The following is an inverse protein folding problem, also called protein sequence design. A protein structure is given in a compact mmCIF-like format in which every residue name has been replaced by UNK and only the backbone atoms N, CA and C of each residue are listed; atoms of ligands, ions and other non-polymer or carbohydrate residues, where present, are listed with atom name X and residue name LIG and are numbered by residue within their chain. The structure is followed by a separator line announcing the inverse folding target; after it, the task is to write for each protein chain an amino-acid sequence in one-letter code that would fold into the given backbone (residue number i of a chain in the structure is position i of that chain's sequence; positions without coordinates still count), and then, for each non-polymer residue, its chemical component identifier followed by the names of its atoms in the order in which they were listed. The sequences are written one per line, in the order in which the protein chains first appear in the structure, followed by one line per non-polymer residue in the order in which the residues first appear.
data_IF_729545737431
#
_entry.id   IF_729545737431
#
_cell.length_a   1.000
_cell.length_b   1.000
_cell.length_c   1.000
_cell.angle_alpha   90.00
_cell.angle_beta   90.00
_cell.angle_gamma   90.00
#
_symmetry.space_group_name_H-M   'P 1'
#
loop_
_entity.id
_entity.type
_entity.pdbx_description
1 polymer ?
#
# COMPACT_ATOMS: atom_id res chain seq x y z
N UNK A 1 -22.91 -13.54 12.42
CA UNK A 1 -21.26 -13.33 12.02
C UNK A 1 -20.35 -14.63 13.24
N UNK A 2 -20.60 -14.56 14.27
CA UNK A 2 -19.63 -15.70 15.29
C UNK A 2 -19.93 -17.15 15.10
N UNK A 3 -20.79 -17.88 14.45
CA UNK A 3 -20.94 -19.03 13.63
C UNK A 3 -19.66 -19.78 12.47
N UNK A 4 -19.28 -18.55 11.73
CA UNK A 4 -18.72 -18.66 10.75
C UNK A 4 -17.30 -18.86 11.67
N UNK A 5 -16.72 -17.85 12.54
CA UNK A 5 -15.30 -17.67 13.36
C UNK A 5 -15.09 -18.84 14.03
N UNK A 6 -16.19 -19.52 14.46
CA UNK A 6 -16.44 -21.19 15.08
C UNK A 6 -15.76 -22.04 13.85
N UNK A 7 -15.94 -21.59 13.16
CA UNK A 7 -15.84 -22.92 11.58
C UNK A 7 -14.63 -22.70 11.29
N UNK A 8 -13.66 -21.92 11.23
CA UNK A 8 -12.62 -21.17 10.66
C UNK A 8 -11.70 -21.78 11.87
N UNK A 9 -11.48 -21.73 13.14
CA UNK A 9 -10.84 -22.37 14.46
C UNK A 9 -11.05 -23.90 13.99
N UNK A 10 -11.86 -24.38 14.29
CA UNK A 10 -12.21 -26.31 14.33
C UNK A 10 -11.49 -26.73 13.27
N UNK A 11 -11.78 -26.35 12.17
CA UNK A 11 -10.80 -26.90 10.40
C UNK A 11 -9.15 -26.62 10.99
N UNK A 12 -8.51 -25.51 11.56
CA UNK A 12 -7.12 -25.42 11.99
C UNK A 12 -6.41 -26.67 13.03
N UNK A 13 -7.74 -27.02 13.91
CA UNK A 13 -7.20 -27.90 14.45
C UNK A 13 -7.17 -29.62 14.38
N UNK A 14 -8.09 -29.56 13.06
CA UNK A 14 -8.16 -31.00 12.34
C UNK A 14 -7.04 -31.31 11.55
N UNK A 15 -6.46 -30.46 10.89
CA UNK A 15 -5.36 -30.89 9.42
C UNK A 15 -4.21 -31.53 10.32
N UNK A 16 -3.51 -31.06 12.05
CA UNK A 16 -2.64 -31.29 12.48
C UNK A 16 -3.26 -32.61 13.12
N UNK A 17 -4.19 -33.05 13.55
CA UNK A 17 -4.05 -34.42 14.13
C UNK A 17 -4.29 -35.34 13.10
N UNK A 18 -4.85 -35.15 11.59
CA UNK A 18 -4.75 -35.98 10.85
C UNK A 18 -3.51 -36.68 10.21
N UNK A 19 -2.48 -35.58 10.28
CA UNK A 19 -1.07 -35.74 9.58
C UNK A 19 -0.50 -36.89 10.78
N UNK A 20 -0.51 -36.61 11.56
CA UNK A 20 -0.10 -37.74 13.14
C UNK A 20 -0.51 -38.50 13.15
N UNK A 21 -2.13 -38.68 13.01
CA UNK A 21 -2.76 -40.41 13.43
C UNK A 21 -2.29 -41.31 11.72
N UNK A 22 -2.02 -40.60 10.81
CA UNK A 22 -1.63 -41.13 9.89
C UNK A 22 -0.35 -41.98 10.14
N UNK A 23 1.07 -40.92 10.35
CA UNK A 23 1.96 -41.77 10.96
C UNK A 23 1.90 -43.30 11.88
N UNK A 24 1.28 -43.05 12.58
CA UNK A 24 0.74 -43.91 13.89
C UNK A 24 0.14 -45.52 13.13
N UNK A 25 -0.77 -45.45 11.61
CA UNK A 25 -1.43 -46.06 10.76
C UNK A 25 0.34 -46.93 9.97
N UNK A 26 0.96 -46.41 10.10
CA UNK A 26 2.33 -47.27 9.22
C UNK A 26 3.25 -47.29 10.33
N UNK A 27 3.33 -47.17 11.87
CA UNK A 27 4.09 -48.37 12.42
C UNK A 27 5.33 -47.27 12.55
N UNK A 28 5.77 -45.88 12.04
CA UNK A 28 6.50 -45.31 12.07
C UNK A 28 6.32 -44.18 13.42
N UNK A 29 7.55 -45.02 14.28
CA UNK A 29 7.32 -44.29 15.47
C UNK A 29 8.81 -42.60 15.21
N UNK A 30 7.88 -41.42 15.28
CA UNK A 30 8.81 -39.96 14.87
C UNK A 30 9.87 -40.39 16.29
N UNK A 31 10.87 -39.70 15.95
CA UNK A 31 12.20 -39.99 16.70
C UNK A 31 12.02 -38.81 17.18
N UNK A 32 12.50 -38.47 18.50
CA UNK A 32 12.88 -37.29 19.26
C UNK A 32 13.08 -35.61 18.46
N UNK A 33 13.66 -36.09 17.26
CA UNK A 33 14.16 -34.63 16.36
C UNK A 33 13.27 -33.75 15.89
N UNK A 34 12.05 -35.66 15.32
CA UNK A 34 10.75 -34.73 14.26
C UNK A 34 10.00 -33.65 14.78
N UNK A 35 9.99 -34.60 16.36
CA UNK A 35 8.79 -33.63 16.78
C UNK A 35 8.60 -32.30 17.58
N UNK A 36 10.58 -31.77 17.55
CA UNK A 36 11.23 -30.59 17.92
C UNK A 36 11.21 -29.98 16.61
N UNK A 37 11.10 -29.90 15.87
CA UNK A 37 11.29 -29.91 14.21
C UNK A 37 9.73 -29.16 13.29
N UNK A 38 8.70 -30.18 14.31
CA UNK A 38 7.64 -29.67 14.20
C UNK A 38 6.79 -28.35 14.56
N UNK A 39 7.16 -28.65 15.90
CA UNK A 39 6.86 -27.39 17.11
C UNK A 39 8.03 -26.06 16.54
N UNK A 40 8.86 -26.16 16.14
CA UNK A 40 10.04 -25.03 15.70
C UNK A 40 9.31 -24.17 14.28
N UNK A 41 8.73 -24.92 13.21
CA UNK A 41 7.62 -24.40 11.97
C UNK A 41 6.52 -23.58 12.75
N UNK A 42 5.78 -24.34 13.53
CA UNK A 42 4.48 -24.34 14.07
C UNK A 42 4.48 -22.84 14.67
N UNK A 43 5.97 -22.62 15.45
CA UNK A 43 6.18 -21.67 16.39
C UNK A 43 6.45 -20.18 14.94
N UNK A 44 7.00 -20.60 14.17
CA UNK A 44 7.86 -19.52 13.30
C UNK A 44 6.73 -18.96 12.51
N UNK A 45 5.68 -20.09 12.09
CA UNK A 45 4.67 -19.37 11.55
C UNK A 45 3.79 -18.77 12.11
N UNK A 46 3.12 -19.38 13.48
CA UNK A 46 2.43 -18.38 14.55
C UNK A 46 3.43 -17.14 14.13
N UNK A 47 4.63 -16.85 14.66
CA UNK A 47 5.19 -15.51 14.54
C UNK A 47 5.26 -14.87 13.56
N UNK A 48 5.34 -15.29 12.69
CA UNK A 48 5.14 -14.77 11.26
C UNK A 48 3.57 -14.00 10.73
N UNK A 49 2.69 -15.04 11.07
CA UNK A 49 1.07 -14.39 11.08
C UNK A 49 0.54 -13.32 12.38
N UNK A 50 1.62 -13.28 13.23
CA UNK A 50 1.02 -11.95 14.27
C UNK A 50 2.11 -10.84 13.68
N UNK A 51 3.71 -10.86 13.22
CA UNK A 51 4.09 -10.06 12.42
C UNK A 51 2.81 -9.36 11.57
N UNK A 52 2.74 -10.19 10.57
CA UNK A 52 1.62 -9.77 9.52
C UNK A 52 0.50 -9.05 9.73
N UNK A 53 -0.08 -9.75 10.80
CA UNK A 53 -1.81 -8.95 11.28
C UNK A 53 -0.83 -7.25 12.05
N UNK A 54 -0.51 -7.65 12.38
CA UNK A 54 0.35 -5.94 13.40
C UNK A 54 0.97 -5.00 12.14
N UNK A 55 1.23 -5.29 11.13
CA UNK A 55 1.88 -4.57 9.98
C UNK A 55 0.27 -4.17 9.30
N UNK A 56 -0.51 -5.01 8.86
CA UNK A 56 -2.12 -4.69 8.39
C UNK A 56 -2.67 -3.73 9.36
N UNK A 57 -2.70 -4.16 10.59
CA UNK A 57 -3.45 -3.03 11.35
C UNK A 57 -2.43 -1.68 11.33
N UNK A 58 -0.95 -1.41 11.70
CA UNK A 58 -0.72 -0.36 11.17
C UNK A 58 -1.05 0.28 9.80
N UNK A 59 -0.93 -0.32 8.77
CA UNK A 59 -1.17 0.37 7.76
C UNK A 59 -2.17 1.31 7.61
N UNK A 60 -3.82 0.05 8.30
CA UNK A 60 -4.98 0.62 8.47
C UNK A 60 -4.86 2.03 9.28
N UNK A 61 -4.63 2.02 10.27
CA UNK A 61 -4.29 2.76 11.23
C UNK A 61 -3.09 4.54 10.60
N UNK A 62 -2.38 3.78 9.43
CA UNK A 62 -1.97 4.73 9.14
C UNK A 62 -2.83 5.76 8.11
N UNK A 63 -3.29 5.03 7.39
CA UNK A 63 -3.93 5.47 6.56
C UNK A 63 -5.32 6.53 6.76
N UNK A 64 -5.84 5.54 7.94
CA UNK A 64 -6.95 6.47 8.67
C UNK A 64 -6.55 7.99 8.92
N UNK A 65 -5.28 7.99 9.57
CA UNK A 65 -4.67 9.53 10.21
C UNK A 65 -4.37 10.23 9.41
N UNK A 66 -3.90 10.11 7.83
CA UNK A 66 -3.72 10.63 6.34
C UNK A 66 -5.32 11.29 6.47
N UNK A 67 -5.67 10.66 6.00
CA UNK A 67 -7.39 10.72 5.34
C UNK A 67 -8.29 11.47 6.09
N UNK A 68 -8.00 11.56 7.35
CA UNK A 68 -8.98 12.13 8.28
C UNK A 68 -8.07 13.34 9.16
N UNK A 69 -6.84 13.93 8.18
CA UNK A 69 -5.93 15.00 9.11
C UNK A 69 -6.55 16.37 7.70
N UNK A 70 -6.66 17.53 8.49
CA UNK A 70 -6.91 18.68 7.56
C UNK A 70 -5.95 19.60 6.94
N UNK A 71 -5.64 19.45 5.45
CA UNK A 71 -4.86 20.41 5.35
C UNK A 71 -5.20 21.26 4.58
N UNK A 72 -3.69 22.52 4.71
CA UNK A 72 -4.03 23.75 4.38
C UNK A 72 -2.82 23.45 2.75
N UNK A 73 -3.75 24.80 2.11
CA UNK A 73 -2.99 24.52 0.94
C UNK A 73 -1.62 24.68 0.66
N UNK A 74 -0.83 25.27 1.61
CA UNK A 74 0.28 25.51 1.67
C UNK A 74 1.21 24.08 2.66
N UNK A 75 0.90 23.22 3.02
CA UNK A 75 1.10 22.17 3.88
C UNK A 75 1.66 21.51 2.73
N UNK A 76 3.21 20.96 3.66
CA UNK A 76 3.66 19.35 2.59
C UNK A 76 3.45 18.72 3.75
N UNK A 77 3.08 17.38 3.20
CA UNK A 77 4.13 15.87 4.47
C UNK A 77 5.33 16.12 4.05
N UNK A 78 6.06 16.02 5.47
CA UNK A 78 7.75 15.57 5.70
C UNK A 78 7.91 14.54 4.81
N UNK A 79 9.21 14.13 4.36
CA UNK A 79 9.81 13.16 3.76
C UNK A 79 9.59 11.83 4.31
N UNK A 80 9.47 12.09 5.55
CA UNK A 80 8.72 10.68 6.46
C UNK A 80 7.57 10.37 6.55
N UNK A 81 6.48 11.36 6.53
CA UNK A 81 5.11 11.17 6.73
C UNK A 81 5.17 10.75 5.07
N UNK A 82 5.52 11.07 3.83
CA UNK A 82 4.84 11.04 2.73
C UNK A 82 5.72 9.38 2.38
N UNK A 83 7.02 9.17 3.12
CA UNK A 83 7.47 7.22 3.25
C UNK A 83 6.18 6.55 3.58
N UNK A 84 6.05 7.09 4.58
CA UNK A 84 5.23 6.25 5.43
C UNK A 84 3.40 5.96 5.16
N UNK A 85 2.93 6.88 4.30
CA UNK A 85 1.63 7.02 3.95
C UNK A 85 1.96 6.22 2.56
N UNK A 86 3.28 6.14 1.59
CA UNK A 86 2.83 5.69 0.76
C UNK A 86 3.60 4.27 0.72
N UNK A 87 3.96 3.59 1.50
CA UNK A 87 4.39 2.44 2.22
C UNK A 87 3.07 1.83 2.59
N UNK A 88 2.16 2.41 3.30
CA UNK A 88 0.76 2.34 4.05
C UNK A 88 -0.42 1.73 2.72
N UNK A 89 -0.17 2.38 1.98
CA UNK A 89 -1.17 2.09 0.18
C UNK A 89 -0.67 0.88 -0.24
N UNK A 90 0.75 0.11 0.27
CA UNK A 90 1.80 -1.15 -0.45
C UNK A 90 2.35 -0.80 -1.06
N UNK A 91 2.92 0.48 -1.77
CA UNK A 91 3.99 0.46 -2.19
C UNK A 91 5.91 0.16 -1.68
N UNK A 92 6.24 -0.72 -1.96
CA UNK A 92 7.47 -1.48 -1.19
C UNK A 92 8.79 -1.42 -2.48
N UNK A 93 9.85 -1.60 -1.75
CA UNK A 93 11.16 -1.26 -1.91
C UNK A 93 11.32 -0.57 -2.86
N UNK A 94 11.83 -0.60 -4.34
CA UNK A 94 11.79 0.68 -5.59
C UNK A 94 11.27 1.26 -5.78
N UNK A 95 9.73 0.22 -5.47
CA UNK A 95 8.39 1.12 -5.76
C UNK A 95 7.98 2.07 -4.92
N UNK A 96 8.63 2.04 -4.05
CA UNK A 96 8.46 2.77 -2.71
C UNK A 96 9.17 4.30 -3.16
N UNK A 97 10.58 3.87 -2.97
CA UNK A 97 11.71 5.09 -3.53
C UNK A 97 11.19 5.77 -5.02
N UNK A 98 10.28 5.01 -5.79
CA UNK A 98 10.22 5.88 -7.35
C UNK A 98 8.78 6.79 -6.56
N UNK A 99 7.88 5.86 -6.36
CA UNK A 99 6.53 6.67 -5.90
C UNK A 99 6.78 8.24 -4.96
N UNK A 100 7.88 8.15 -3.49
CA UNK A 100 7.81 9.09 -3.25
C UNK A 100 8.78 10.12 -4.38
N UNK A 101 10.01 9.84 -5.16
CA UNK A 101 10.45 10.57 -6.04
C UNK A 101 9.63 11.14 -6.57
N UNK A 102 8.50 10.77 -7.13
CA UNK A 102 7.44 11.27 -8.31
C UNK A 102 6.85 12.34 -7.73
N UNK A 103 6.30 11.92 -6.35
CA UNK A 103 5.37 12.78 -5.47
C UNK A 103 5.84 13.65 -4.92
N UNK A 104 7.86 13.87 -4.77
CA UNK A 104 8.16 15.27 -4.89
C UNK A 104 8.40 16.06 -5.99
N UNK A 105 8.81 15.48 -6.88
CA UNK A 105 8.95 15.87 -7.92
C UNK A 105 7.33 16.59 -8.69
N UNK A 106 6.23 16.05 -8.44
CA UNK A 106 4.75 16.59 -9.34
C UNK A 106 4.35 17.60 -8.18
N UNK A 107 4.67 17.43 -6.30
CA UNK A 107 3.71 18.56 -5.59
C UNK A 107 4.69 19.09 -4.56
N UNK A 108 5.88 18.31 -4.65
CA UNK A 108 6.65 18.40 -3.47
C UNK A 108 5.78 17.95 -2.11
N UNK A 109 5.01 16.81 -2.13
CA UNK A 109 4.11 16.24 -0.93
C UNK A 109 3.00 17.23 -1.06
N UNK A 110 2.63 17.86 -1.21
CA UNK A 110 1.74 18.64 -0.58
C UNK A 110 0.08 18.23 -1.26
N UNK A 111 -0.31 18.02 -0.44
CA UNK A 111 -2.38 17.39 -0.62
C UNK A 111 -2.85 17.91 -1.60
N UNK A 112 -3.20 19.41 -1.24
CA UNK A 112 -3.51 20.41 -1.57
C UNK A 112 -3.00 21.09 -2.56
N UNK A 113 -2.37 20.26 -3.49
CA UNK A 113 -1.40 21.20 -4.61
C UNK A 113 -2.49 20.76 -6.01
N UNK A 114 -2.71 22.21 -6.50
CA UNK A 114 -3.84 21.57 -7.80
C UNK A 114 -2.93 23.56 -8.58
N UNK A 115 -3.09 22.45 -10.26
CA UNK A 115 -2.29 22.64 -10.98
C UNK A 115 -3.71 22.87 -12.35
N UNK A 116 -4.28 24.05 -12.47
CA UNK A 116 -5.52 23.93 -13.44
C UNK A 116 -4.97 25.08 -14.80
N UNK A 117 -4.42 24.88 -15.62
CA UNK A 117 -3.54 25.66 -16.47
C UNK A 117 -4.41 24.98 -17.43
N UNK A 118 -5.18 25.08 -18.14
CA UNK A 118 -6.10 24.28 -19.24
C UNK A 118 -5.22 24.83 -20.88
N UNK A 119 -4.57 25.69 -21.01
CA UNK A 119 -3.79 26.01 -21.87
C UNK A 119 -2.90 24.79 -22.34
N UNK A 120 -2.50 24.31 -21.22
CA UNK A 120 -1.67 23.08 -21.35
C UNK A 120 -1.99 22.09 -21.11
N UNK A 121 -3.30 21.65 -20.98
CA UNK A 121 -3.99 20.47 -20.85
C UNK A 121 -4.10 19.99 -19.47
N UNK A 122 -4.00 20.63 -18.41
CA UNK A 122 -3.53 20.68 -17.18
C UNK A 122 -5.01 20.78 -16.09
N UNK A 123 -5.82 20.15 -15.44
CA UNK A 123 -6.60 19.97 -14.29
C UNK A 123 -5.99 18.86 -13.89
N UNK A 124 -4.77 19.01 -12.58
CA UNK A 124 -4.04 18.04 -12.15
C UNK A 124 -4.34 18.27 -10.44
N UNK A 125 -4.51 16.96 -9.46
CA UNK A 125 -4.83 17.32 -8.33
C UNK A 125 -3.42 16.38 -7.25
N UNK A 126 -3.65 16.94 -5.94
CA UNK A 126 -2.81 16.46 -5.06
C UNK A 126 -1.62 15.79 -5.08
N UNK A 127 -0.69 15.29 -4.32
CA UNK A 127 0.45 14.68 -4.29
C UNK A 127 0.72 14.12 -5.66
N UNK A 128 0.21 13.39 -6.35
CA UNK A 128 0.44 13.02 -7.59
C UNK A 128 0.07 13.91 -8.99
N UNK A 129 -0.24 14.81 -8.86
CA UNK A 129 -1.09 15.81 -9.84
C UNK A 129 -1.72 14.85 -10.87
N UNK A 130 -2.42 14.36 -10.46
CA UNK A 130 -3.53 13.57 -11.00
C UNK A 130 -4.34 14.53 -11.95
N UNK A 131 -4.00 14.44 -13.35
CA UNK A 131 -5.09 14.56 -14.32
C UNK A 131 -6.87 14.23 -14.52
N UNK A 132 -6.99 15.35 -14.51
CA UNK A 132 -9.09 15.30 -14.57
C UNK A 132 -9.55 16.03 -15.61
N UNK A 133 -8.57 16.58 -16.51
CA UNK A 133 -9.01 17.54 -17.65
C UNK A 133 -9.64 16.46 -18.40
N UNK A 134 -10.66 16.96 -19.01
CA UNK A 134 -11.90 16.37 -20.31
C UNK A 134 -11.88 15.10 -20.23
N UNK A 135 -12.11 13.80 -21.41
CA UNK A 135 -12.45 12.64 -21.12
C UNK A 135 -11.27 11.86 -20.35
N UNK A 136 -10.10 11.93 -20.12
CA UNK A 136 -9.38 11.60 -19.15
C UNK A 136 -9.72 11.61 -17.90
N UNK A 137 -11.09 12.74 -17.25
CA UNK A 137 -11.28 12.87 -15.93
C UNK A 137 -12.70 12.18 -16.05
N UNK A 138 -13.18 11.87 -17.14
CA UNK A 138 -14.17 11.49 -17.38
C UNK A 138 -14.22 9.60 -16.95
N UNK A 139 -12.96 9.24 -16.83
CA UNK A 139 -12.78 7.74 -17.41
C UNK A 139 -12.19 7.24 -16.36
N UNK A 140 -11.52 8.21 -15.42
CA UNK A 140 -10.78 8.21 -14.08
C UNK A 140 -11.80 8.58 -12.93
N UNK A 141 -12.94 8.98 -13.20
CA UNK A 141 -14.46 9.05 -12.27
C UNK A 141 -15.00 8.01 -12.53
N UNK A 142 -15.05 7.25 -12.79
CA UNK A 142 -16.07 6.18 -13.40
C UNK A 142 -14.58 5.11 -13.01
N UNK A 143 -13.43 4.94 -13.46
CA UNK A 143 -13.14 3.71 -12.86
C UNK A 143 -12.75 3.90 -11.29
N UNK A 144 -12.50 4.53 -11.08
CA UNK A 144 -12.15 5.25 -9.08
C UNK A 144 -13.82 5.21 -9.02
N UNK A 145 -14.80 5.63 -9.13
CA UNK A 145 -15.71 6.31 -8.52
C UNK A 145 -15.61 6.97 -8.03
N UNK A 146 -15.10 8.27 -8.35
CA UNK A 146 -14.90 9.50 -8.11
C UNK A 146 -15.90 10.19 -7.82
N UNK A 147 -17.25 10.68 -7.17
CA UNK A 147 -17.67 11.18 -6.94
C UNK A 147 -17.44 13.03 -7.44
N UNK A 148 -16.11 13.28 -7.04
CA UNK A 148 -15.66 15.01 -7.22
C UNK A 148 -14.38 14.95 -7.25
N UNK A 149 -13.47 15.63 -7.92
CA UNK A 149 -12.02 16.11 -8.23
C UNK A 149 -11.77 16.36 -6.86
N UNK A 150 -12.65 16.49 -6.15
CA UNK A 150 -11.98 17.76 -4.71
C UNK A 150 -11.82 16.03 -3.58
N UNK A 151 -11.92 14.87 -4.28
CA UNK A 151 -11.61 13.90 -3.56
C UNK A 151 -9.64 13.66 -3.46
N UNK A 152 -9.46 13.92 -4.97
CA UNK A 152 -8.32 14.19 -5.22
C UNK A 152 -6.96 14.68 -4.12
N UNK A 153 -7.61 15.59 -3.31
CA UNK A 153 -6.75 15.69 -2.15
C UNK A 153 -6.83 15.70 -0.89
N UNK A 154 -7.43 14.64 -0.87
CA UNK A 154 -7.21 13.03 0.18
C UNK A 154 -5.83 12.71 -0.17
N UNK A 155 -4.96 12.44 0.62
CA UNK A 155 -3.29 12.12 0.51
C UNK A 155 -3.63 10.73 0.19
N UNK A 156 -4.78 9.92 0.94
CA UNK A 156 -5.35 8.22 0.63
C UNK A 156 -5.38 8.37 -0.73
N UNK A 157 -6.57 8.91 -0.62
CA UNK A 157 -7.30 8.46 -2.03
C UNK A 157 -6.22 8.88 -3.54
N UNK A 158 -5.40 9.35 -3.18
CA UNK A 158 -4.98 9.98 -4.35
C UNK A 158 -3.47 8.85 -4.75
N UNK A 159 -2.80 8.27 -3.59
CA UNK A 159 -1.80 7.83 -3.30
C UNK A 159 -2.61 6.28 -3.88
N UNK A 160 -3.94 5.87 -3.29
CA UNK A 160 -3.92 4.23 -3.58
C UNK A 160 -4.50 4.32 -5.33
N UNK A 161 -5.23 5.65 -5.90
CA UNK A 161 -5.39 5.42 -7.29
C UNK A 161 -4.19 5.55 -8.30
N UNK A 162 -3.03 6.05 -7.39
CA UNK A 162 -1.26 5.78 -7.93
C UNK A 162 -1.04 4.60 -8.16
N UNK A 163 -1.36 3.60 -6.84
CA UNK A 163 -0.74 2.53 -6.96
C UNK A 163 -1.17 1.29 -7.81
N UNK A 164 -2.69 1.83 -8.34
CA UNK A 164 -3.85 1.12 -9.01
C UNK A 164 -3.09 1.58 -10.29
N UNK A 165 -2.82 2.62 -10.80
CA UNK A 165 -2.70 3.34 -11.96
C UNK A 165 -1.05 3.11 -12.65
N UNK A 166 -0.82 2.66 -11.82
CA UNK A 166 1.10 2.05 -11.87
C UNK A 166 1.65 0.76 -11.84
N UNK A 167 -0.22 -0.42 -11.91
CA UNK A 167 -0.02 -1.53 -11.14
C UNK A 167 1.48 -1.57 -9.95
N UNK A 168 0.84 -1.45 -8.91
CA UNK A 168 1.96 -1.63 -7.79
C UNK A 168 3.39 -0.67 -7.77
N UNK A 169 2.97 0.46 -8.72
CA UNK A 169 4.80 1.03 -9.28
C UNK A 169 5.51 -0.03 -9.89
N UNK A 170 4.93 -0.49 -11.36
CA UNK A 170 5.60 -1.29 -11.83
C UNK A 170 5.44 -0.25 -13.15
N UNK A 171 4.65 0.36 -13.67
CA UNK A 171 4.46 1.10 -14.54
C UNK A 171 4.26 2.94 -14.24
N UNK A 172 5.10 3.88 -14.44
CA UNK A 172 5.27 4.92 -14.45
C UNK A 172 4.75 5.74 -15.33
N UNK A 173 4.22 5.12 -16.85
CA UNK A 173 4.29 6.27 -17.91
C UNK A 173 3.41 7.29 -18.15
N UNK A 174 2.77 7.50 -17.31
CA UNK A 174 1.56 8.19 -17.61
C UNK A 174 2.28 9.73 -16.68
N UNK A 175 3.67 9.41 -16.01
CA UNK A 175 4.29 10.53 -15.87
C UNK A 175 5.38 11.03 -16.17
N UNK A 176 5.17 12.42 -16.46
CA UNK A 176 6.42 13.60 -17.38
C UNK A 176 7.73 13.46 -16.26
N UNK A 177 7.26 13.60 -15.03
CA UNK A 177 8.61 13.46 -13.91
C UNK A 177 9.07 12.69 -14.30
N UNK A 178 9.22 11.13 -14.77
CA UNK A 178 9.56 10.34 -15.31
C UNK A 178 10.70 10.41 -16.58
N UNK A 179 10.07 10.69 -17.30
CA UNK A 179 10.49 10.10 -18.70
C UNK A 179 11.15 11.89 -19.01
N UNK A 180 11.12 12.72 -18.13
CA UNK A 180 12.09 14.03 -18.58
C UNK A 180 13.38 14.17 -17.05
N UNK A 181 13.58 13.14 -16.28
CA UNK A 181 14.40 12.81 -15.09
C UNK A 181 14.16 13.55 -13.79
N UNK A 182 12.90 14.15 -13.80
CA UNK A 182 12.89 15.44 -12.16
C UNK A 182 12.57 13.99 -11.56
N UNK A 183 12.04 13.47 -11.42
CA UNK A 183 11.79 11.98 -10.40
C UNK A 183 12.98 11.50 -10.22
N UNK A 184 14.30 11.16 -10.80
CA UNK A 184 14.96 10.93 -10.63
C UNK A 184 16.34 11.76 -9.84
N UNK A 185 16.24 12.80 -10.12
CA UNK A 185 16.78 14.19 -9.23
C UNK A 185 16.52 13.94 -7.24
N UNK A 186 15.21 13.38 -6.94
CA UNK A 186 14.74 13.11 -5.63
C UNK A 186 14.84 11.90 -5.29
N UNK A 187 15.89 10.98 -6.22
CA UNK A 187 15.98 9.66 -5.18
C UNK A 187 17.02 9.59 -3.83
N UNK A 188 18.01 10.31 -4.11
CA UNK A 188 18.87 10.82 -3.40
C UNK A 188 18.49 11.01 -2.26
N UNK A 189 17.27 12.40 -2.26
CA UNK A 189 16.86 12.67 -0.81
C UNK A 189 15.55 11.82 -0.21
N UNK A 190 15.54 10.81 -0.99
CA UNK A 190 15.03 9.56 -0.14
C UNK A 190 14.85 9.03 1.03
N UNK A 191 14.24 9.09 2.75
CA UNK A 191 14.46 9.13 3.82
C UNK A 191 15.02 7.65 4.07
N UNK A 192 16.19 7.07 4.13
CA UNK A 192 16.21 5.69 4.72
C UNK A 192 16.14 5.70 5.92
N UNK A 193 15.44 6.05 6.94
CA UNK A 193 15.11 5.79 8.14
C UNK A 193 14.06 6.06 8.52
#
# INVERSE_FOLDING_TARGET
MEKIKQRLSDVAHSWTSIAVALLFLFGVQPGPDTSLALEANGESHREKMLVAKDEKQLKKETLERYSNAVYKPSEMLTDKELKELLWAVGFEGKALKTAWAVAKSESNGRPMAYNGNRKTGDSSYGIFQINMLGNLGIDRKEKFELRSNVLLFDPVINAEITYHMTQGGNDWSSWSSIKNGAASKRLDDFPNK
#
